data_IF_854168353255
#
_entry.id   IF_854168353255
#
_cell.length_a   1.000
_cell.length_b   1.000
_cell.length_c   1.000
_cell.angle_alpha   90.00
_cell.angle_beta   90.00
_cell.angle_gamma   90.00
#
_symmetry.space_group_name_H-M   'P 1'
#
loop_
_entity.id
_entity.type
_entity.pdbx_description
1 polymer ?
#
# COMPACT_ATOMS: atom_id res chain seq x y z
N UNK A 1 -4.65 -8.64 -4.79
CA UNK A 1 -4.57 -7.18 -5.07
C UNK A 1 -3.82 -6.90 -5.92
N UNK A 2 -5.00 -6.33 -6.76
CA UNK A 2 -5.14 -5.33 -8.28
C UNK A 2 -4.71 -4.10 -7.98
N UNK A 3 -4.03 -3.21 -8.22
CA UNK A 3 -3.71 -1.68 -8.75
C UNK A 3 -5.08 -1.50 -9.39
N UNK A 4 -5.76 0.02 -9.00
CA UNK A 4 -6.41 0.51 -9.40
C UNK A 4 -5.97 1.85 -10.74
N UNK A 5 -4.38 2.01 -10.83
CA UNK A 5 -3.99 3.39 -11.19
C UNK A 5 -2.60 3.03 -11.95
N UNK A 6 -2.10 2.91 -12.98
CA UNK A 6 -0.87 2.94 -13.41
C UNK A 6 0.21 3.52 -12.83
N UNK A 7 1.44 2.48 -12.37
CA UNK A 7 2.41 2.86 -11.81
C UNK A 7 4.03 3.40 -12.55
N UNK A 8 4.32 5.03 -12.23
CA UNK A 8 5.55 5.45 -12.74
C UNK A 8 5.94 4.89 -11.85
N UNK A 9 7.46 4.18 -11.96
CA UNK A 9 8.20 4.02 -11.10
C UNK A 9 9.71 4.88 -11.50
N UNK A 10 9.77 5.51 -9.89
CA UNK A 10 10.74 6.32 -9.88
C UNK A 10 12.06 6.09 -10.81
N UNK A 11 12.64 7.37 -11.92
CA UNK A 11 14.03 6.52 -11.82
C UNK A 11 13.50 5.19 -13.11
N UNK A 12 12.70 5.00 -13.26
CA UNK A 12 12.67 4.29 -14.68
C UNK A 12 11.53 4.48 -15.62
N UNK A 13 12.09 4.68 -17.10
CA UNK A 13 11.21 5.36 -17.88
C UNK A 13 10.25 3.69 -18.12
N UNK A 14 9.60 3.29 -17.02
CA UNK A 14 8.22 2.23 -17.20
C UNK A 14 7.13 2.70 -16.28
N UNK A 15 6.30 2.35 -17.29
CA UNK A 15 4.96 2.49 -16.62
C UNK A 15 4.44 0.69 -16.54
N UNK A 16 4.06 0.35 -15.42
CA UNK A 16 3.30 -0.54 -14.83
C UNK A 16 1.72 -0.45 -15.05
N UNK A 17 1.69 -1.27 -15.63
CA UNK A 17 -0.36 -0.97 -15.98
C UNK A 17 -0.81 -2.58 -15.87
N UNK A 18 -1.82 -2.92 -15.23
CA UNK A 18 -3.00 -3.68 -14.76
C UNK A 18 -2.06 -4.76 -13.84
N UNK A 19 -1.17 -4.08 -12.55
CA UNK A 19 -0.84 -4.84 -11.71
C UNK A 19 -1.73 -5.66 -10.96
N UNK A 20 -1.12 -6.66 -10.87
CA UNK A 20 -2.05 -7.77 -10.01
C UNK A 20 -0.40 -8.58 -9.06
N UNK A 21 -0.93 -8.31 -8.01
CA UNK A 21 0.01 -9.03 -6.60
C UNK A 21 -0.95 -10.06 -5.90
N UNK A 22 -0.24 -11.42 -5.36
CA UNK A 22 -0.97 -12.47 -4.78
C UNK A 22 0.11 -12.53 -3.42
N UNK A 23 -0.71 -12.24 -2.44
CA UNK A 23 0.27 -12.52 -1.27
C UNK A 23 -0.43 -14.05 -0.53
N UNK A 24 0.67 -14.43 0.03
CA UNK A 24 0.36 -15.56 0.77
C UNK A 24 1.77 -15.27 2.28
N UNK A 25 0.88 -15.77 3.27
CA UNK A 25 1.70 -15.57 4.44
C UNK A 25 2.68 -14.30 4.81
N UNK A 26 2.12 -12.87 4.33
CA UNK A 26 3.09 -11.85 4.61
C UNK A 26 3.31 -11.62 3.27
N UNK A 27 4.17 -12.45 2.43
CA UNK A 27 4.87 -12.31 1.20
C UNK A 27 3.89 -12.61 -0.12
N UNK A 28 4.25 -11.28 -1.29
CA UNK A 28 3.94 -11.59 -2.34
C UNK A 28 4.48 -13.00 -3.47
N UNK A 29 3.77 -13.57 -3.95
CA UNK A 29 4.22 -14.88 -4.09
C UNK A 29 4.00 -15.15 -5.59
N UNK A 30 3.15 -14.49 -6.12
CA UNK A 30 3.07 -13.54 -8.06
C UNK A 30 2.81 -12.33 -8.11
N UNK A 31 3.06 -12.35 -9.49
CA UNK A 31 2.95 -10.81 -9.77
C UNK A 31 2.48 -11.50 -11.32
N UNK A 32 1.19 -10.55 -11.81
CA UNK A 32 0.94 -10.43 -12.99
C UNK A 32 0.97 -8.97 -13.63
N UNK A 33 1.46 -8.34 -14.72
CA UNK A 33 0.71 -6.72 -15.26
C UNK A 33 0.83 -6.97 -17.31
N UNK A 34 0.17 -6.26 -17.33
CA UNK A 34 -0.14 -5.79 -18.98
C UNK A 34 1.58 -5.20 -19.26
N UNK A 35 2.21 -4.65 -18.20
CA UNK A 35 3.47 -3.78 -18.82
C UNK A 35 4.38 -3.78 -17.82
N UNK A 36 5.55 -3.51 -17.77
CA UNK A 36 6.21 -3.14 -16.83
C UNK A 36 6.34 -4.85 -15.71
N UNK A 37 5.75 -5.72 -16.04
CA UNK A 37 5.87 -7.09 -14.73
C UNK A 37 7.61 -7.40 -14.27
N UNK A 38 8.52 -7.80 -15.34
CA UNK A 38 9.73 -8.01 -15.33
C UNK A 38 10.51 -6.95 -14.22
N UNK A 39 10.28 -5.57 -14.45
CA UNK A 39 10.92 -4.92 -13.22
C UNK A 39 10.51 -4.99 -12.13
N UNK A 40 8.50 -4.71 -11.94
CA UNK A 40 8.17 -5.32 -10.35
C UNK A 40 8.89 -6.43 -9.91
N UNK A 41 9.26 -7.34 -10.30
CA UNK A 41 9.77 -8.94 -10.33
C UNK A 41 10.78 -8.87 -10.33
N UNK A 42 11.97 -7.88 -10.84
CA UNK A 42 13.31 -7.60 -10.36
C UNK A 42 13.50 -6.91 -9.13
N UNK A 43 12.36 -5.73 -8.63
CA UNK A 43 12.64 -5.35 -6.76
C UNK A 43 12.15 -6.12 -6.46
N UNK A 44 11.42 -7.48 -6.12
CA UNK A 44 10.53 -8.01 -5.84
C UNK A 44 11.61 -9.12 -4.76
N UNK A 45 12.98 -9.25 -5.78
CA UNK A 45 14.01 -9.98 -5.88
C UNK A 45 15.37 -9.13 -5.22
N UNK A 46 15.13 -8.38 -4.98
CA UNK A 46 16.38 -7.31 -4.32
C UNK A 46 16.37 -7.35 -3.16
N UNK A 47 15.92 -8.01 -1.95
CA UNK A 47 16.32 -8.20 -0.94
C UNK A 47 14.98 -9.13 -0.42
N UNK A 48 15.03 -9.63 1.18
CA UNK A 48 14.19 -10.62 1.45
C UNK A 48 12.73 -9.94 1.75
N UNK A 49 12.99 -8.64 2.14
CA UNK A 49 11.65 -7.76 2.74
C UNK A 49 11.28 -7.19 1.06
N UNK A 50 11.51 -6.74 -0.14
CA UNK A 50 11.28 -6.20 -0.96
C UNK A 50 9.62 -7.21 -1.09
N UNK A 51 9.84 -8.69 -0.46
CA UNK A 51 8.35 -8.97 -1.15
C UNK A 51 7.36 -8.90 0.38
N UNK A 52 7.89 -8.10 0.92
CA UNK A 52 6.71 -7.64 2.33
C UNK A 52 5.86 -6.67 2.13
N UNK A 53 4.90 -6.20 2.67
CA UNK A 53 4.37 -5.03 2.73
C UNK A 53 5.22 -4.39 3.66
N UNK A 54 5.31 -3.19 3.40
CA UNK A 54 5.98 -1.72 4.27
C UNK A 54 5.04 -0.82 5.05
N UNK A 55 3.54 -0.18 4.18
CA UNK A 55 2.75 0.75 4.02
C UNK A 55 1.12 0.37 3.65
N UNK A 56 0.35 0.56 4.72
CA UNK A 56 -1.02 0.68 4.45
C UNK A 56 -1.17 2.41 4.37
N UNK A 57 -1.68 2.92 3.74
CA UNK A 57 -2.15 4.15 3.29
C UNK A 57 -3.68 4.26 3.14
N UNK A 58 -4.63 5.01 3.94
CA UNK A 58 -5.89 5.05 3.55
C UNK A 58 -5.94 6.33 3.27
N UNK A 59 -6.59 6.49 1.95
CA UNK A 59 -7.46 8.21 1.30
C UNK A 59 -8.60 7.57 0.80
N UNK A 60 -9.49 8.56 0.61
CA UNK A 60 -11.05 8.63 0.73
C UNK A 60 -11.54 9.82 -0.98
N UNK A 61 -12.57 9.63 -1.39
CA UNK A 61 -13.22 10.14 -2.52
C UNK A 61 -12.98 11.68 -2.46
N UNK A 62 -12.86 12.51 -0.86
CA UNK A 62 -12.53 13.64 -0.90
C UNK A 62 -11.19 14.35 -1.11
N UNK A 63 -10.42 13.35 -1.26
CA UNK A 63 -8.76 13.93 -1.85
C UNK A 63 -8.90 14.90 -2.66
N UNK A 64 -8.33 15.78 -2.56
CA UNK A 64 -8.10 17.05 -3.54
C UNK A 64 -7.59 16.67 -4.95
N UNK A 65 -6.49 16.02 -5.08
CA UNK A 65 -5.53 15.23 -6.13
C UNK A 65 -7.23 14.28 -6.61
N UNK A 66 -7.41 13.18 -5.85
CA UNK A 66 -8.43 12.08 -6.16
C UNK A 66 -9.57 12.94 -7.29
N UNK A 67 -10.42 14.01 -6.89
CA UNK A 67 -10.66 14.47 -7.87
C UNK A 67 -10.51 15.20 -8.87
N UNK A 68 -9.33 15.44 -8.91
CA UNK A 68 -9.02 15.51 -10.51
C UNK A 68 -9.43 14.64 -11.30
N UNK A 69 -9.47 13.77 -11.02
CA UNK A 69 -9.50 12.34 -12.00
C UNK A 69 -8.19 12.32 -12.96
N UNK A 70 -7.60 12.70 -12.94
CA UNK A 70 -6.26 12.68 -13.42
C UNK A 70 -5.28 11.60 -13.30
N UNK A 71 -4.50 10.79 -13.59
CA UNK A 71 -3.65 10.00 -13.77
C UNK A 71 -1.86 10.79 -13.79
N UNK A 72 -0.98 11.00 -12.76
CA UNK A 72 -0.40 11.71 -12.88
C UNK A 72 1.10 11.65 -13.39
N UNK A 73 1.29 10.04 -13.35
CA UNK A 73 2.31 9.11 -13.78
C UNK A 73 3.48 10.19 -12.55
N UNK A 74 3.34 10.29 -11.26
CA UNK A 74 4.16 10.38 -10.81
C UNK A 74 3.34 10.01 -8.84
N UNK A 75 3.98 9.00 -8.17
CA UNK A 75 3.93 8.52 -7.25
C UNK A 75 3.31 9.45 -6.12
N UNK A 76 4.15 10.45 -5.74
CA UNK A 76 3.54 11.26 -5.01
C UNK A 76 2.33 12.11 -5.01
N UNK A 77 1.94 12.64 -6.33
CA UNK A 77 0.01 12.64 -6.65
C UNK A 77 -0.45 11.85 -6.68
N UNK A 78 0.16 10.12 -6.90
CA UNK A 78 -0.97 9.70 -7.21
C UNK A 78 -1.36 8.71 -6.23
N UNK A 79 -0.29 8.42 -4.83
CA UNK A 79 -0.68 7.81 -3.55
C UNK A 79 -1.34 9.13 -3.18
N UNK A 80 -1.57 9.93 -2.91
CA UNK A 80 -2.33 11.21 -2.43
C UNK A 80 -4.00 11.23 -3.12
N UNK A 81 -4.42 10.24 -4.21
CA UNK A 81 -5.27 10.14 -4.87
C UNK A 81 -6.52 9.60 -4.75
N UNK A 82 -5.72 8.30 -3.75
CA UNK A 82 -6.39 7.01 -3.38
C UNK A 82 -5.44 6.24 -2.74
N UNK A 83 -6.61 5.34 -1.73
CA UNK A 83 -5.61 4.30 -1.06
C UNK A 83 -4.59 3.57 -1.47
N UNK A 84 -3.15 3.49 -0.89
CA UNK A 84 -2.23 2.90 -1.30
C UNK A 84 -1.46 1.37 -0.72
N UNK A 85 -1.13 0.66 -0.64
CA UNK A 85 -0.25 -0.43 -0.07
C UNK A 85 1.10 0.18 -0.68
N UNK A 86 2.48 -0.09 0.31
CA UNK A 86 3.72 -0.25 -0.30
C UNK A 86 4.07 -1.55 -0.40
N UNK A 87 4.57 -2.50 -1.03
CA UNK A 87 6.03 -3.16 -0.64
C UNK A 87 7.19 -2.66 -0.60
N UNK A 88 8.00 -3.98 0.23
CA UNK A 88 9.05 -3.28 0.93
C UNK A 88 9.17 -2.68 2.13
N UNK A 89 10.20 -1.27 2.03
CA UNK A 89 10.43 -0.84 3.59
C UNK A 89 9.15 -0.23 4.20
N UNK A 90 9.16 -0.42 5.33
CA UNK A 90 8.36 -0.12 6.07
C UNK A 90 9.13 1.19 6.74
N UNK A 91 8.29 2.70 7.17
CA UNK A 91 8.77 3.80 8.35
C UNK A 91 8.32 3.33 9.39
N UNK A 92 10.03 2.93 10.28
CA UNK A 92 9.96 3.20 11.42
C UNK A 92 8.89 3.64 12.30
N UNK A 93 8.64 5.31 12.31
CA UNK A 93 7.92 6.02 12.74
C UNK A 93 6.08 5.71 13.04
N UNK A 94 6.07 4.35 11.96
CA UNK A 94 4.71 3.97 12.03
C UNK A 94 4.23 3.04 12.73
N UNK A 95 5.54 2.79 13.47
CA UNK A 95 5.59 1.52 14.89
C UNK A 95 6.23 2.10 15.99
N UNK A 96 5.44 1.44 17.09
CA UNK A 96 5.20 1.81 18.06
C UNK A 96 6.60 1.26 18.93
N UNK A 97 7.16 2.44 19.70
CA UNK A 97 8.55 1.99 19.87
C UNK A 97 9.79 1.58 18.64
N UNK A 98 9.99 1.53 17.66
CA UNK A 98 10.65 1.29 16.66
C UNK A 98 11.82 2.16 16.36
N UNK A 99 11.50 3.63 16.65
CA UNK A 99 12.70 5.44 16.25
C UNK A 99 13.62 4.53 17.32
N UNK A 100 14.65 4.89 16.72
CA UNK A 100 15.60 4.88 17.51
C UNK A 100 16.52 3.25 17.78
N UNK A 101 15.69 2.05 17.64
CA UNK A 101 16.26 0.75 17.35
C UNK A 101 17.09 0.08 16.14
N UNK A 102 18.11 -0.44 16.45
CA UNK A 102 18.89 -0.69 14.97
C UNK A 102 17.98 -1.57 14.12
N UNK A 103 18.53 -1.87 12.91
CA UNK A 103 17.47 -2.43 11.78
C UNK A 103 17.28 -3.96 12.48
N UNK A 104 17.96 -4.27 13.29
CA UNK A 104 17.37 -5.97 13.99
C UNK A 104 16.32 -5.72 14.93
N UNK A 105 16.64 -4.91 15.74
CA UNK A 105 15.83 -4.87 16.69
C UNK A 105 14.29 -4.04 15.99
N UNK A 106 14.43 -3.13 14.96
CA UNK A 106 12.85 -2.91 13.99
C UNK A 106 11.92 -3.95 13.78
N UNK A 107 13.16 -5.24 12.83
CA UNK A 107 12.44 -6.08 12.30
C UNK A 107 11.78 -6.92 13.48
N UNK A 108 12.00 -6.84 14.72
CA UNK A 108 11.90 -7.66 15.39
C UNK A 108 9.97 -6.96 16.08
N UNK A 109 10.11 -5.76 15.73
CA UNK A 109 8.83 -5.42 16.17
C UNK A 109 7.97 -5.33 15.15
N UNK A 110 8.25 -5.82 14.02
CA UNK A 110 7.52 -5.86 12.73
C UNK A 110 7.81 -4.93 11.39
N UNK A 111 8.51 -4.24 11.77
CA UNK A 111 8.84 -3.22 10.70
C UNK A 111 9.73 -3.72 9.48
N UNK A 112 9.46 -3.90 8.72
CA UNK A 112 10.22 -4.44 7.49
C UNK A 112 11.08 -3.65 6.85
N UNK A 113 12.04 -4.56 6.44
CA UNK A 113 13.03 -3.74 6.14
C UNK A 113 13.47 -4.26 4.96
N UNK A 114 13.91 -3.60 3.86
CA UNK A 114 14.20 -3.19 2.43
C UNK A 114 14.46 -2.24 1.88
N UNK A 115 15.59 -2.08 0.96
CA UNK A 115 16.31 -1.54 0.11
C UNK A 115 14.63 -0.63 -1.33
N UNK A 116 13.74 -1.03 -1.24
CA UNK A 116 12.81 -0.66 -2.20
C UNK A 116 11.69 -0.44 -0.86
N UNK A 117 10.97 0.95 -1.72
CA UNK A 117 9.78 1.09 -1.23
C UNK A 117 8.76 1.80 -2.61
N UNK A 118 7.67 0.92 -2.71
CA UNK A 118 6.75 1.03 -3.92
C UNK A 118 5.58 1.15 -3.71
N UNK A 119 4.86 2.35 -3.69
CA UNK A 119 3.38 2.29 -3.47
C UNK A 119 2.34 1.77 -5.06
N UNK A 120 1.81 1.18 -4.50
CA UNK A 120 0.74 0.73 -5.03
C UNK A 120 -0.77 1.21 -4.84
N UNK A 121 -1.17 1.83 -5.59
CA UNK A 121 -2.74 2.73 -5.71
C UNK A 121 -3.45 1.64 -5.90
N UNK A 122 -4.60 1.32 -4.70
CA UNK A 122 -5.88 0.37 -4.84
C UNK A 122 -6.97 0.47 -4.58
N UNK A 123 -6.96 1.68 -3.99
CA UNK A 123 -8.42 2.30 -3.98
C UNK A 123 -8.97 2.68 -4.82
N UNK A 124 -10.29 2.84 -4.52
CA UNK A 124 -11.73 3.10 -5.50
C UNK A 124 -13.19 2.96 -4.63
N UNK A 125 -14.21 3.14 -5.33
CA UNK A 125 -15.57 2.89 -4.89
C UNK A 125 -15.72 1.58 -4.54
N UNK A 126 -14.72 0.42 -5.15
CA UNK A 126 -15.47 -0.77 -5.01
C UNK A 126 -14.75 -1.23 -3.85
N UNK A 127 -13.33 -0.69 -3.61
CA UNK A 127 -13.09 -1.06 -2.18
C UNK A 127 -13.15 -0.70 -0.75
N UNK A 128 -13.49 -1.93 -0.15
CA UNK A 128 -14.03 -1.56 1.15
C UNK A 128 -13.01 -1.87 2.33
N UNK A 129 -12.97 -1.49 3.44
CA UNK A 129 -12.02 -1.38 4.96
C UNK A 129 -12.86 -1.70 5.83
N UNK A 130 -12.04 -2.34 6.54
CA UNK A 130 -12.67 -2.97 7.83
C UNK A 130 -11.40 -3.13 8.76
N UNK A 131 -11.50 -2.88 9.97
CA UNK A 131 -10.70 -2.78 10.92
C UNK A 131 -10.95 -4.12 11.45
N UNK A 132 -10.00 -5.26 11.81
CA UNK A 132 -10.33 -6.17 12.82
C UNK A 132 -9.30 -6.45 14.12
N UNK A 133 -10.37 -5.80 15.27
CA UNK A 133 -9.35 -5.64 16.24
C UNK A 133 -9.50 -7.67 16.77
N UNK A 134 -8.67 -7.81 17.73
CA UNK A 134 -8.09 -8.91 18.21
C UNK A 134 -9.38 -10.27 18.38
N UNK A 135 -10.40 -9.31 19.78
CA UNK A 135 -11.70 -10.20 19.36
C UNK A 135 -12.41 -8.92 19.51
N UNK A 136 -13.28 -9.17 18.22
CA UNK A 136 -14.41 -8.47 18.43
C UNK A 136 -15.01 -8.76 16.80
N UNK A 137 -16.41 -8.23 16.61
CA UNK A 137 -17.01 -7.53 15.15
C UNK A 137 -15.62 -6.84 14.55
N UNK A 138 -15.81 -6.95 13.36
CA UNK A 138 -15.16 -5.94 12.35
C UNK A 138 -15.73 -4.54 11.83
N UNK A 139 -14.64 -3.85 12.11
CA UNK A 139 -15.41 -2.62 12.43
C UNK A 139 -15.25 -1.72 10.91
N UNK A 140 -16.64 -1.18 10.34
CA UNK A 140 -15.99 -0.41 9.19
C UNK A 140 -15.16 0.36 9.29
N UNK A 141 -14.43 1.04 8.42
CA UNK A 141 -13.96 1.91 8.06
C UNK A 141 -13.72 2.68 6.91
N UNK A 142 -13.70 2.50 5.99
CA UNK A 142 -13.96 2.79 4.74
C UNK A 142 -15.03 2.25 3.67
N UNK A 143 -16.07 2.75 2.80
CA UNK A 143 -17.44 2.49 2.26
C UNK A 143 -17.24 3.37 1.14
N UNK A 144 -17.55 2.78 -0.19
CA UNK A 144 -17.50 3.36 -1.06
C UNK A 144 -17.33 4.60 -1.08
N UNK A 145 -15.77 4.50 -1.24
CA UNK A 145 -14.43 5.50 -1.10
C UNK A 145 -15.01 6.76 0.16
N UNK A 146 -15.42 6.38 0.97
CA UNK A 146 -16.03 7.20 2.15
C UNK A 146 -15.91 6.54 3.42
N UNK A 147 -15.46 7.58 4.88
CA UNK A 147 -14.80 6.94 6.03
C UNK A 147 -16.19 6.70 7.05
N UNK A 148 -16.31 5.75 7.45
CA UNK A 148 -17.55 5.51 8.15
C UNK A 148 -17.21 5.37 9.85
N UNK A 149 -16.20 6.25 10.20
CA UNK A 149 -15.97 5.34 11.60
C UNK A 149 -16.78 6.50 12.50
N UNK A 150 -17.51 7.33 12.09
CA UNK A 150 -18.40 7.96 13.23
C UNK A 150 -19.81 7.48 13.49
N UNK A 151 -19.98 6.40 12.77
CA UNK A 151 -21.54 5.33 12.98
C UNK A 151 -21.56 4.82 14.02
N UNK A 152 -20.20 4.44 15.18
CA UNK A 152 -19.88 3.94 16.18
C UNK A 152 -19.93 4.19 17.62
N UNK A 153 -19.67 5.55 17.81
CA UNK A 153 -19.81 6.48 19.11
C UNK A 153 -21.03 7.04 19.66
N UNK A 154 -22.44 6.82 19.01
CA UNK A 154 -23.68 6.96 19.55
C UNK A 154 -24.59 5.83 19.92
N UNK A 155 -23.62 4.83 20.73
CA UNK A 155 -24.70 3.52 21.39
C UNK A 155 -24.32 3.78 22.98
#
# INVERSE_FOLDING_TARGET
>A
VRATRPLALPGRSVIVSDLELRFEQGRIVEVSASSGEEVVRAQLANDDGAACLGEVALVDGTSAVGRTGLTFFNSLFDENATCHIAYGRAYAEAVENAVGKSPEGQRRLGVNQSTVHTDVMVGGPEVEVDGLPGAGAAVPILREDVWVLEALATG
#
